data_IF_632960267839
#
_entry.id   IF_632960267839
#
_cell.length_a   1.000
_cell.length_b   1.000
_cell.length_c   1.000
_cell.angle_alpha   90.00
_cell.angle_beta   90.00
_cell.angle_gamma   90.00
#
_symmetry.space_group_name_H-M   'P 1'
#
loop_
_entity.id
_entity.type
_entity.pdbx_description
1 polymer ?
#
# COMPACT_ATOMS: atom_id res chain seq x y z
N UNK A 1 -20.17 -9.33 -16.56
CA UNK A 1 -19.79 -10.72 -16.67
C UNK A 1 -20.47 -11.93 -15.62
N UNK A 2 -21.15 -12.20 -16.70
CA UNK A 2 -21.19 -14.15 -16.35
C UNK A 2 -20.00 -14.31 -17.87
N UNK A 3 -19.55 -15.15 -17.85
CA UNK A 3 -19.23 -16.03 -19.24
C UNK A 3 -18.14 -15.49 -19.33
N UNK A 4 -16.42 -14.71 -18.57
CA UNK A 4 -15.77 -13.91 -18.43
C UNK A 4 -14.64 -15.00 -17.97
N UNK A 5 -13.04 -15.23 -18.47
CA UNK A 5 -12.49 -16.05 -17.78
C UNK A 5 -11.55 -14.90 -17.18
N UNK A 6 -11.68 -13.63 -17.26
CA UNK A 6 -10.67 -12.49 -15.93
C UNK A 6 -11.69 -12.46 -15.03
N UNK A 7 -11.38 -12.33 -13.94
CA UNK A 7 -11.23 -12.03 -12.67
C UNK A 7 -11.12 -10.60 -12.07
N UNK A 8 -12.02 -9.78 -11.38
CA UNK A 8 -11.57 -8.71 -11.04
C UNK A 8 -10.65 -9.18 -9.48
N UNK A 9 -9.80 -8.71 -9.06
CA UNK A 9 -9.12 -8.48 -7.79
C UNK A 9 -8.98 -7.24 -7.42
N UNK A 10 -9.58 -7.07 -6.15
CA UNK A 10 -9.66 -5.69 -4.80
C UNK A 10 -9.18 -6.16 -4.01
N UNK A 11 -7.77 -5.14 -3.63
CA UNK A 11 -7.59 -5.08 -1.87
C UNK A 11 -7.99 -4.08 -1.50
N UNK A 12 -8.21 -3.79 -0.26
CA UNK A 12 -8.34 -2.43 0.62
C UNK A 12 -7.57 -2.41 1.75
N UNK A 13 -6.54 -1.54 1.96
CA UNK A 13 -6.03 -1.08 3.00
C UNK A 13 -5.52 0.24 3.68
N UNK A 14 -6.33 0.32 5.20
CA UNK A 14 -5.96 1.51 5.76
C UNK A 14 -5.47 1.61 7.07
N UNK A 15 -4.61 2.18 7.33
CA UNK A 15 -3.50 2.46 8.35
C UNK A 15 -3.37 3.85 9.13
N UNK A 16 -2.83 4.26 10.24
CA UNK A 16 -2.34 5.28 11.04
C UNK A 16 -0.81 5.63 10.00
N UNK A 17 -0.70 6.91 10.46
CA UNK A 17 0.75 7.35 9.72
C UNK A 17 1.68 6.64 10.27
N UNK A 18 2.97 6.51 9.79
CA UNK A 18 3.99 6.02 10.54
C UNK A 18 5.26 6.89 10.52
N UNK A 19 5.18 7.70 9.90
CA UNK A 19 6.38 9.03 9.90
C UNK A 19 5.40 10.49 9.62
N UNK A 20 6.25 11.64 9.61
CA UNK A 20 6.06 12.55 9.60
C UNK A 20 5.62 13.21 8.19
N UNK A 21 6.40 13.01 7.37
CA UNK A 21 6.79 13.24 6.20
C UNK A 21 4.99 13.23 4.78
N UNK A 22 4.42 13.66 4.88
CA UNK A 22 2.84 13.67 3.76
C UNK A 22 2.86 13.34 2.57
N UNK A 23 4.33 13.76 1.91
CA UNK A 23 4.16 12.60 0.40
C UNK A 23 5.09 11.30 0.80
N UNK A 24 5.87 11.17 1.70
CA UNK A 24 6.25 9.96 1.49
C UNK A 24 5.36 8.90 2.28
N UNK A 25 4.66 9.45 3.05
CA UNK A 25 3.79 8.86 3.17
C UNK A 25 2.46 8.44 2.60
N UNK A 26 2.04 9.58 1.88
CA UNK A 26 1.05 8.74 0.61
C UNK A 26 1.51 7.86 -0.72
N UNK A 27 3.04 7.84 -0.32
CA UNK A 27 3.62 6.97 -1.74
C UNK A 27 4.09 5.76 -0.76
N UNK A 28 3.96 5.41 0.57
CA UNK A 28 3.83 4.25 1.03
C UNK A 28 2.92 3.74 1.05
N UNK A 29 1.75 4.36 1.40
CA UNK A 29 0.40 3.87 1.06
C UNK A 29 -0.32 2.95 -0.28
N UNK A 30 -0.03 4.36 -1.37
CA UNK A 30 0.07 3.72 -2.41
C UNK A 30 0.81 2.19 -2.63
N UNK A 31 2.03 2.18 -2.36
CA UNK A 31 2.92 1.19 -2.22
C UNK A 31 2.01 -0.12 -1.73
N UNK A 32 1.28 0.09 -0.57
CA UNK A 32 1.17 -1.14 0.90
C UNK A 32 -0.41 -1.65 -0.02
N UNK A 33 -1.47 -0.76 -0.40
CA UNK A 33 -2.74 -0.83 -1.20
C UNK A 33 -2.56 -1.80 -2.37
N UNK A 34 -1.40 -1.52 -3.21
CA UNK A 34 -1.10 -2.04 -4.55
C UNK A 34 -0.67 -3.22 -4.43
N UNK A 35 -0.06 -3.97 -3.29
CA UNK A 35 1.29 -4.96 -3.11
C UNK A 35 0.34 -5.90 -3.30
N UNK A 36 -0.98 -5.97 -2.38
CA UNK A 36 -1.62 -7.43 -2.20
C UNK A 36 -2.31 -7.71 -3.79
N UNK A 37 -2.59 -7.02 -4.56
CA UNK A 37 -2.76 -6.65 -5.77
C UNK A 37 -1.87 -8.06 -6.83
N UNK A 38 -0.21 -7.44 -6.65
CA UNK A 38 0.28 -8.04 -7.51
C UNK A 38 0.61 -9.07 -6.53
N UNK A 39 1.02 -9.66 -5.27
CA UNK A 39 0.95 -10.54 -4.56
C UNK A 39 -0.37 -11.92 -5.31
N UNK A 40 -1.32 -11.62 -6.02
CA UNK A 40 -2.13 -12.16 -6.70
C UNK A 40 -1.83 -12.43 -8.04
N UNK A 41 -0.40 -12.11 -8.65
CA UNK A 41 -0.47 -11.93 -10.04
C UNK A 41 -1.06 -11.19 -10.97
N UNK A 42 -1.89 -9.91 -10.38
CA UNK A 42 -2.31 -8.94 -11.05
C UNK A 42 -1.15 -8.06 -11.38
N UNK A 43 -0.72 -8.05 -13.04
CA UNK A 43 0.54 -7.42 -13.00
C UNK A 43 0.06 -6.31 -13.37
N UNK A 44 -1.22 -5.48 -14.02
CA UNK A 44 -1.76 -4.62 -14.25
C UNK A 44 -2.79 -3.78 -13.41
N UNK A 45 -2.49 -3.12 -12.64
CA UNK A 45 -3.86 -2.49 -11.82
C UNK A 45 -4.52 -1.34 -12.48
N UNK A 46 -5.27 -1.13 -12.74
CA UNK A 46 -6.33 -0.36 -13.04
C UNK A 46 -6.78 0.70 -12.90
N UNK A 47 -6.19 0.59 -11.50
CA UNK A 47 -6.51 2.54 -10.45
C UNK A 47 -6.76 2.30 -8.89
N UNK A 48 -6.34 3.23 -8.20
CA UNK A 48 -6.53 3.29 -6.95
C UNK A 48 -7.75 4.43 -6.46
N UNK A 49 -8.90 4.21 -5.35
CA UNK A 49 -9.58 4.43 -4.86
C UNK A 49 -8.98 4.95 -3.61
N UNK A 50 -8.39 6.14 -3.10
CA UNK A 50 -8.27 6.73 -2.05
C UNK A 50 -9.47 6.71 -1.09
N UNK A 51 -8.68 6.39 0.17
CA UNK A 51 -9.22 6.59 1.66
C UNK A 51 -8.44 7.55 2.08
N UNK A 52 -8.96 8.67 2.72
CA UNK A 52 -8.86 9.86 4.02
C UNK A 52 -9.46 9.60 5.19
N UNK A 53 -9.31 9.67 6.27
CA UNK A 53 -9.88 9.66 7.57
C UNK A 53 -9.36 11.04 8.17
N UNK A 54 -9.96 12.41 8.50
CA UNK A 54 -8.95 13.32 8.46
C UNK A 54 -9.34 14.16 9.81
N UNK A 55 -8.99 14.84 10.85
CA UNK A 55 -9.45 15.59 11.95
C UNK A 55 -9.82 17.39 11.04
N UNK A 56 -11.18 17.66 11.50
CA UNK A 56 -11.34 19.01 11.46
C UNK A 56 -10.72 20.26 11.46
N UNK A 57 -9.06 19.87 12.23
CA UNK A 57 -8.40 20.93 12.31
C UNK A 57 -7.08 20.56 12.08
N UNK A 58 -6.80 19.70 11.29
CA UNK A 58 -5.76 19.03 10.89
C UNK A 58 -5.69 20.12 9.38
N UNK A 59 -4.17 20.86 9.69
CA UNK A 59 -3.95 21.45 8.67
C UNK A 59 -3.98 20.67 7.18
N UNK A 60 -4.40 21.84 5.84
CA UNK A 60 -4.74 21.25 4.58
C UNK A 60 -3.19 20.76 3.84
N UNK A 61 -2.16 20.89 4.44
CA UNK A 61 -1.06 20.82 3.64
C UNK A 61 -0.89 19.18 3.92
N UNK A 62 -1.35 18.82 4.83
CA UNK A 62 -0.92 17.35 5.17
C UNK A 62 -2.08 16.34 4.20
N UNK A 63 -3.05 16.58 4.01
CA UNK A 63 -3.93 16.24 3.24
C UNK A 63 -3.60 16.23 1.88
N UNK A 64 -2.98 17.69 1.35
CA UNK A 64 -2.51 17.60 0.02
C UNK A 64 -0.96 16.73 -0.13
N UNK A 65 -0.06 16.88 0.81
CA UNK A 65 1.15 16.02 0.67
C UNK A 65 0.64 14.68 0.46
N UNK A 66 -0.50 14.03 1.52
CA UNK A 66 -0.54 12.65 1.10
C UNK A 66 -1.27 12.10 -0.33
N UNK A 67 -2.14 13.03 -0.69
CA UNK A 67 -2.73 12.73 -1.83
C UNK A 67 -1.52 13.33 -3.08
N UNK A 68 -0.73 13.60 -2.76
CA UNK A 68 0.45 13.83 -3.98
C UNK A 68 0.87 13.18 -4.29
N UNK A 69 1.85 12.55 -2.84
CA UNK A 69 2.33 11.31 -2.27
C UNK A 69 1.72 9.80 -3.03
N UNK A 70 0.17 9.52 -2.91
CA UNK A 70 -0.37 8.37 -3.80
C UNK A 70 -0.13 9.18 -5.38
N UNK A 71 -0.41 9.64 -5.95
CA UNK A 71 -0.56 10.18 -6.68
C UNK A 71 0.53 9.89 -7.92
N UNK A 72 1.35 10.38 -7.27
CA UNK A 72 2.86 10.45 -8.05
C UNK A 72 3.39 9.06 -7.56
N UNK A 73 3.25 7.89 -6.70
CA UNK A 73 3.54 6.88 -7.47
C UNK A 73 2.82 5.98 -7.97
N UNK A 74 1.24 6.16 -7.71
CA UNK A 74 0.65 5.34 -8.86
C UNK A 74 0.58 5.95 -10.60
N UNK A 75 1.39 7.15 -10.54
CA UNK A 75 1.75 7.40 -12.08
C UNK A 75 2.75 7.07 -12.56
N UNK A 76 4.28 6.95 -11.32
CA UNK A 76 5.19 7.17 -11.87
C UNK A 76 5.65 5.67 -11.48
N UNK A 77 5.78 4.88 -10.74
CA UNK A 77 5.56 3.71 -10.25
C UNK A 77 4.94 2.52 -10.75
N UNK A 78 3.69 2.46 -10.83
CA UNK A 78 2.64 1.66 -11.20
C UNK A 78 1.88 1.77 -12.82
N UNK A 79 2.38 2.99 -13.07
CA UNK A 79 2.09 3.17 -14.80
C UNK A 79 0.40 3.35 -14.46
N UNK A 80 0.04 3.79 -13.45
CA UNK A 80 -1.59 3.74 -13.42
C UNK A 80 -2.38 5.29 -12.54
N UNK A 81 -3.63 4.67 -12.08
CA UNK A 81 -4.29 6.73 -11.96
C UNK A 81 -5.08 6.31 -10.47
N UNK A 82 -4.93 7.58 -9.99
CA UNK A 82 -6.01 7.76 -8.69
C UNK A 82 -7.37 7.86 -9.46
N UNK A 83 -8.45 7.24 -9.38
CA UNK A 83 -9.88 7.28 -9.94
C UNK A 83 -10.80 7.99 -9.13
N UNK A 84 -10.46 8.41 -8.03
CA UNK A 84 -11.15 8.89 -6.96
C UNK A 84 -11.02 8.83 -5.59
N UNK A 85 -11.95 9.25 -4.79
CA UNK A 85 -11.51 8.59 -3.48
C UNK A 85 -13.18 8.80 -2.35
N UNK A 86 -12.96 9.04 -1.12
CA UNK A 86 -13.69 9.38 -0.05
C UNK A 86 -13.33 10.03 1.49
N UNK A 87 -13.27 11.03 1.41
CA UNK A 87 -12.45 11.63 2.67
C UNK A 87 -13.63 11.75 4.00
N UNK A 88 -13.36 11.24 4.98
CA UNK A 88 -14.21 11.78 6.48
C UNK A 88 -13.57 11.93 7.26
N UNK A 89 -14.18 12.84 8.15
CA UNK A 89 -13.78 13.00 9.28
C UNK A 89 -13.59 12.19 10.57
N UNK A 90 -12.08 12.32 10.94
CA UNK A 90 -11.74 11.03 11.82
C UNK A 90 -11.30 11.95 13.14
N UNK A 91 -11.10 11.41 14.32
CA UNK A 91 -10.30 12.01 15.46
C UNK A 91 -8.43 11.28 15.33
N UNK A 92 -8.37 10.09 14.48
CA UNK A 92 -7.28 9.56 14.06
C UNK A 92 -7.25 9.81 12.29
N UNK A 93 -6.01 9.71 11.71
CA UNK A 93 -5.35 10.37 10.64
C UNK A 93 -5.64 8.77 10.37
N UNK A 94 -6.51 8.38 9.14
CA UNK A 94 -6.56 7.24 8.63
C UNK A 94 -6.25 7.26 6.83
N UNK A 95 -5.11 6.79 6.39
CA UNK A 95 -4.70 6.93 4.99
C UNK A 95 -4.63 5.55 4.26
N UNK A 96 -5.41 5.04 3.22
CA UNK A 96 -5.11 4.33 2.56
C UNK A 96 -5.88 4.42 0.98
N UNK A 97 -6.88 3.20 1.04
CA UNK A 97 -7.54 3.16 -0.06
C UNK A 97 -7.88 1.61 -0.59
N UNK A 98 -8.28 1.66 -1.79
CA UNK A 98 -8.59 0.72 -2.45
C UNK A 98 -7.73 0.22 -3.55
N UNK A 99 -7.01 -0.24 -4.26
CA UNK A 99 -6.92 -0.93 -5.51
C UNK A 99 -7.24 -2.25 -6.22
N UNK A 100 -7.45 -2.09 -7.69
CA UNK A 100 -8.19 -3.03 -8.06
C UNK A 100 -7.28 -3.56 -9.69
N UNK A 101 -7.43 -4.44 -10.36
CA UNK A 101 -7.02 -4.62 -11.68
C UNK A 101 -7.77 -6.32 -11.81
N UNK A 102 -7.23 -6.84 -12.87
CA UNK A 102 -8.06 -7.94 -13.75
C UNK A 102 -6.92 -9.11 -13.88
N UNK A 103 -7.04 -10.34 -13.72
CA UNK A 103 -6.33 -11.55 -14.06
C UNK A 103 -7.26 -12.05 -14.76
N UNK A 104 -6.54 -13.26 -15.45
CA UNK A 104 -7.22 -14.77 -15.94
C UNK A 104 -7.49 -15.73 -14.50
N UNK A 105 -8.61 -16.35 -14.59
CA UNK A 105 -8.54 -17.15 -13.28
C UNK A 105 -7.72 -17.93 -13.18
N UNK A 106 -7.14 -18.74 -14.24
CA UNK A 106 -6.07 -19.55 -14.26
C UNK A 106 -4.55 -18.82 -13.74
N UNK A 107 -4.78 -17.73 -13.71
CA UNK A 107 -3.28 -16.93 -13.56
C UNK A 107 -3.51 -16.56 -12.28
N UNK A 108 -4.26 -16.65 -11.52
CA UNK A 108 -4.27 -16.20 -10.05
C UNK A 108 -3.27 -17.15 -9.58
N UNK A 109 -2.45 -16.27 -8.50
CA UNK A 109 -1.62 -16.99 -7.38
C UNK A 109 -2.14 -17.36 -6.21
N UNK A 110 -2.84 -18.74 -5.92
CA UNK A 110 -3.35 -18.85 -4.21
C UNK A 110 -2.03 -19.19 -3.21
N UNK A 111 -2.80 -18.69 -2.05
CA UNK A 111 -2.23 -18.95 -1.00
C UNK A 111 -1.97 -20.34 -0.34
N UNK A 112 -2.67 -21.38 -1.21
CA UNK A 112 -3.22 -22.99 -0.28
C UNK A 112 -1.93 -23.70 -1.05
N UNK A 113 -1.40 -23.92 -1.53
CA UNK A 113 -0.27 -24.84 -2.74
C UNK A 113 1.00 -25.43 -1.94
N UNK A 114 1.47 -24.69 -1.06
CA UNK A 114 2.96 -25.26 -0.32
C UNK A 114 2.90 -26.49 -0.13
N UNK A 115 3.77 -26.89 -0.02
CA UNK A 115 3.90 -28.68 -0.06
C UNK A 115 5.77 -28.95 0.84
N UNK A 116 5.60 -29.42 1.54
CA UNK A 116 7.04 -29.77 1.99
C UNK A 116 7.98 -30.05 1.06
N UNK A 117 9.16 -28.92 1.01
CA UNK A 117 10.49 -29.28 0.56
C UNK A 117 10.46 -28.08 -0.29
N UNK A 118 9.60 -26.64 -0.63
CA UNK A 118 9.26 -25.56 -1.10
C UNK A 118 10.37 -24.66 -0.42
N UNK A 119 10.95 -23.96 -1.14
CA UNK A 119 11.71 -22.59 -0.86
C UNK A 119 10.88 -21.25 -0.40
N UNK A 120 11.55 -20.88 0.58
CA UNK A 120 11.00 -19.32 1.20
C UNK A 120 12.09 -18.23 0.26
N UNK A 121 10.79 -17.48 -0.56
CA UNK A 121 12.12 -16.57 -1.09
C UNK A 121 11.18 -15.10 -0.82
N UNK A 122 11.93 -14.42 0.23
CA UNK A 122 11.51 -12.85 0.53
C UNK A 122 12.34 -11.87 -0.80
N UNK A 123 11.53 -10.97 -1.19
CA UNK A 123 11.72 -10.15 -2.30
C UNK A 123 12.27 -8.31 -1.35
N UNK A 124 11.82 -8.12 -0.08
CA UNK A 124 12.31 -7.02 0.58
C UNK A 124 12.46 -7.81 1.81
N UNK A 125 13.53 -6.83 2.91
CA UNK A 125 14.06 -6.85 4.02
C UNK A 125 13.00 -6.68 4.95
N UNK A 126 12.98 -7.79 5.86
CA UNK A 126 11.68 -7.54 7.15
C UNK A 126 12.55 -6.31 8.41
N UNK A 127 11.82 -6.17 9.07
CA UNK A 127 12.12 -4.94 10.29
C UNK A 127 11.71 -3.79 10.39
N UNK A 128 10.58 -3.47 9.30
CA UNK A 128 9.80 -1.65 9.36
C UNK A 128 9.64 -1.78 10.35
N UNK A 129 8.49 -2.63 10.75
CA UNK A 129 8.31 -2.01 12.47
C UNK A 129 9.07 -1.96 13.26
N UNK A 130 9.63 -2.73 13.99
CA UNK A 130 10.66 -2.33 15.02
C UNK A 130 11.49 -1.23 14.60
N UNK A 131 11.76 -1.15 13.48
CA UNK A 131 12.49 0.87 13.09
C UNK A 131 11.91 1.77 13.04
N UNK A 132 10.71 1.43 12.86
CA UNK A 132 9.13 2.69 13.11
C UNK A 132 8.84 2.80 14.66
N UNK A 133 9.02 1.77 15.31
CA UNK A 133 8.05 1.47 16.69
C UNK A 133 9.73 2.41 17.42
N UNK A 134 10.93 2.40 17.14
CA UNK A 134 12.15 3.13 17.46
C UNK A 134 12.27 4.11 17.39
N UNK A 135 11.90 4.88 16.10
CA UNK A 135 11.61 5.86 15.31
C UNK A 135 10.35 6.90 16.36
N UNK A 136 9.16 6.29 16.35
CA UNK A 136 8.01 7.11 17.46
C UNK A 136 8.86 7.07 18.65
N UNK A 137 9.60 6.12 19.10
CA UNK A 137 9.65 6.06 20.47
C UNK A 137 10.83 7.48 21.04
N UNK A 138 11.23 7.76 20.21
CA UNK A 138 12.72 8.83 19.80
C UNK A 138 13.91 8.37 20.73
N UNK A 139 14.07 7.14 20.68
CA UNK A 139 14.89 6.15 20.81
C UNK A 139 15.98 6.39 19.73
N UNK A 140 17.36 7.46 20.36
CA UNK A 140 18.41 7.32 19.18
C UNK A 140 19.18 5.55 18.93
N UNK A 141 18.85 5.16 17.86
CA UNK A 141 19.23 4.16 17.17
C UNK A 141 20.23 4.39 16.56
N UNK A 142 21.62 3.91 16.68
CA UNK A 142 22.72 3.78 15.29
C UNK A 142 22.34 2.88 13.85
N UNK A 143 22.75 3.22 13.09
CA UNK A 143 22.13 2.79 11.68
C UNK A 143 22.38 1.38 11.51
N UNK A 144 21.34 0.65 11.79
CA UNK A 144 20.93 -0.84 11.59
C UNK A 144 21.33 -0.96 9.85
N UNK A 145 23.02 -1.67 9.41
CA UNK A 145 22.91 -2.07 8.69
C UNK A 145 22.44 -3.65 8.41
N UNK A 146 21.28 -3.58 7.58
CA UNK A 146 20.28 -4.48 7.42
C UNK A 146 20.92 -5.24 5.59
N UNK A 147 21.89 -6.13 6.21
CA UNK A 147 22.67 -6.75 4.80
C UNK A 147 21.28 -7.60 4.34
N UNK A 148 20.71 -7.23 2.95
CA UNK A 148 20.15 -8.32 2.32
C UNK A 148 20.95 -9.08 1.44
N UNK A 149 20.95 -10.18 1.23
CA UNK A 149 21.27 -10.79 -0.12
C UNK A 149 20.58 -10.88 -1.28
#
# INVERSE_FOLDING_TARGET
MPNTDLVMVKNLDIFTPILDEPEIMGEIAAANVTNDVFALNVLDISGMLVFLGMKKNMPMHVAEGILSGIKNFMENKINSKVLGGHTIYSEWPLIGGEASGFVHKDRIIKKNYVEKGDKLIVTKPIGNQAIMAAYLSKSCMKPLQVVIL
#
